data_IF_285400437054
#
_entry.id   IF_285400437054
#
_cell.length_a   1.000
_cell.length_b   1.000
_cell.length_c   1.000
_cell.angle_alpha   90.00
_cell.angle_beta   90.00
_cell.angle_gamma   90.00
#
_symmetry.space_group_name_H-M   'P 1'
#
loop_
_entity.id
_entity.type
_entity.pdbx_description
1 polymer ?
#
# COMPACT_ATOMS: atom_id res chain seq x y z
N UNK A 1 -7.37 -4.49 4.99
CA UNK A 1 -6.73 -3.26 5.53
C UNK A 1 -4.98 -3.85 5.22
N UNK A 2 -4.15 -2.97 4.27
CA UNK A 2 -2.77 -3.33 4.11
C UNK A 2 -2.10 -2.37 4.27
N UNK A 3 -0.87 -2.22 4.91
CA UNK A 3 0.13 -1.13 5.83
C UNK A 3 1.39 -1.27 4.89
N UNK A 4 2.02 -0.09 4.98
CA UNK A 4 3.04 -0.23 4.13
C UNK A 4 3.22 -1.14 2.64
N UNK A 5 4.30 -2.06 2.40
CA UNK A 5 3.28 -3.03 1.07
C UNK A 5 2.32 -3.67 1.18
N UNK A 6 1.90 -3.81 2.33
CA UNK A 6 0.77 -4.22 2.24
C UNK A 6 -0.31 -3.77 1.80
N UNK A 7 -0.28 -2.34 1.70
CA UNK A 7 -1.09 -1.85 0.67
C UNK A 7 -0.97 -2.23 -1.16
N UNK A 8 0.17 -2.24 -1.50
CA UNK A 8 0.55 -2.85 -2.57
C UNK A 8 -0.72 -4.62 -3.28
N UNK A 9 -0.42 -5.40 -1.80
CA UNK A 9 -0.75 -6.19 -1.66
C UNK A 9 -2.63 -6.21 -2.15
N UNK A 10 -3.34 -5.51 -1.00
CA UNK A 10 -4.68 -5.08 -0.98
C UNK A 10 -5.00 -4.43 -2.66
N UNK A 11 -3.81 -3.76 -3.20
CA UNK A 11 -4.38 -3.58 -4.45
C UNK A 11 -4.36 -4.58 -5.62
N UNK A 12 -3.52 -5.67 -5.60
CA UNK A 12 -3.58 -6.89 -6.26
C UNK A 12 -4.63 -8.03 -5.68
N UNK A 13 -4.65 -7.58 -4.61
CA UNK A 13 -5.99 -8.65 -3.93
C UNK A 13 -7.67 -7.81 -4.63
N UNK A 14 -7.69 -6.76 -4.40
CA UNK A 14 -8.74 -5.49 -5.33
C UNK A 14 -8.70 -5.94 -6.87
N UNK A 15 -8.14 -6.49 -7.80
CA UNK A 15 -7.71 -6.55 -8.93
C UNK A 15 -7.94 -7.79 -9.53
N UNK A 16 -7.86 -9.10 -8.11
CA UNK A 16 -7.57 -10.71 -8.57
C UNK A 16 -8.75 -11.22 -8.49
N UNK A 17 -9.64 -10.45 -7.68
CA UNK A 17 -10.51 -11.27 -6.29
C UNK A 17 -11.60 -10.15 -5.61
N UNK A 18 -11.57 -8.85 -6.94
CA UNK A 18 -12.31 -7.69 -6.22
C UNK A 18 -14.00 -8.41 -5.68
N UNK A 19 -14.50 -9.68 -6.04
CA UNK A 19 -15.61 -10.38 -5.26
C UNK A 19 -15.85 -10.10 -4.12
N UNK A 20 -14.97 -11.14 -3.18
CA UNK A 20 -13.67 -10.97 -2.15
C UNK A 20 -13.81 -9.90 -1.10
N UNK A 21 -13.72 -8.85 -1.23
CA UNK A 21 -13.04 -7.79 -0.57
C UNK A 21 -14.59 -6.79 -0.44
N UNK A 22 -14.99 -6.81 0.61
CA UNK A 22 -16.22 -5.65 0.41
C UNK A 22 -15.43 -4.48 0.78
N UNK A 23 -14.30 -4.23 1.41
CA UNK A 23 -13.80 -2.58 1.27
C UNK A 23 -12.28 -2.94 1.57
N UNK A 24 -11.40 -1.88 1.31
CA UNK A 24 -10.26 -1.60 1.34
C UNK A 24 -9.70 -0.40 2.50
N UNK A 25 -8.51 -0.58 3.37
CA UNK A 25 -8.24 0.35 4.17
C UNK A 25 -6.20 0.52 3.28
N UNK A 26 -6.16 1.33 2.88
CA UNK A 26 -4.58 1.66 2.45
C UNK A 26 -3.98 2.72 3.26
N UNK A 27 -2.91 2.29 4.13
CA UNK A 27 -2.40 2.32 5.17
C UNK A 27 -0.69 2.85 5.11
N UNK A 28 -0.10 4.47 4.89
CA UNK A 28 1.24 4.14 4.68
C UNK A 28 1.45 3.75 3.84
N UNK A 29 1.06 3.28 2.36
CA UNK A 29 1.47 2.04 1.56
C UNK A 29 2.33 2.77 0.18
N UNK A 30 3.52 1.98 0.28
CA UNK A 30 4.70 1.61 -0.37
C UNK A 30 3.92 2.19 -1.96
N UNK A 31 4.77 3.35 -2.35
CA UNK A 31 4.56 3.92 -3.55
C UNK A 31 5.92 4.07 -5.08
N UNK A 32 5.98 4.78 -5.74
CA UNK A 32 6.56 4.92 -6.35
C UNK A 32 7.22 6.25 -6.21
N UNK A 33 8.40 6.52 -5.85
CA UNK A 33 9.14 7.89 -5.56
C UNK A 33 10.13 8.56 -6.91
N UNK A 34 9.35 9.18 -7.60
CA UNK A 34 9.63 9.64 -8.77
C UNK A 34 11.53 10.02 -8.80
N UNK A 35 11.89 11.11 -7.64
CA UNK A 35 13.11 11.52 -7.08
C UNK A 35 14.03 10.71 -6.74
N UNK A 36 13.79 9.11 -6.40
CA UNK A 36 14.77 8.26 -6.33
C UNK A 36 13.56 7.19 -6.37
N UNK A 37 13.54 6.39 -8.11
CA UNK A 37 12.50 4.98 -8.43
C UNK A 37 13.20 3.91 -7.68
N UNK A 38 14.58 3.74 -7.25
CA UNK A 38 14.61 2.44 -6.88
C UNK A 38 15.62 2.52 -5.29
N UNK A 39 14.51 3.59 -4.80
CA UNK A 39 14.57 3.24 -2.96
C UNK A 39 14.10 2.20 -2.45
N UNK A 40 12.58 2.08 -2.63
CA UNK A 40 12.21 0.31 -2.22
C UNK A 40 13.29 -0.77 -2.51
N UNK A 41 13.64 -0.78 -4.37
CA UNK A 41 14.39 -1.88 -3.93
C UNK A 41 15.89 -1.55 -3.19
N UNK A 42 16.40 -1.03 -3.09
CA UNK A 42 18.05 -0.55 -2.34
C UNK A 42 17.44 -0.58 -0.95
N UNK A 43 16.41 -0.41 -0.37
CA UNK A 43 16.27 -0.48 0.98
C UNK A 43 15.88 -2.15 0.95
N UNK A 44 15.22 -3.41 0.56
CA UNK A 44 15.08 -4.45 0.29
C UNK A 44 15.74 -4.81 0.09
N UNK A 45 17.25 -4.14 -0.54
CA UNK A 45 18.17 -5.55 -0.45
C UNK A 45 19.31 -5.30 0.46
N UNK A 46 19.46 -3.94 0.76
CA UNK A 46 20.45 -3.62 2.02
C UNK A 46 20.46 -3.60 3.49
N UNK A 47 18.41 -3.77 3.81
CA UNK A 47 18.10 -3.69 4.67
C UNK A 47 17.59 -5.20 5.31
N UNK A 48 16.50 -5.38 4.65
CA UNK A 48 15.43 -6.80 4.71
C UNK A 48 16.09 -7.99 4.33
N UNK A 49 16.48 -7.83 3.22
CA UNK A 49 17.39 -9.12 2.70
C UNK A 49 18.61 -9.76 3.39
N UNK A 50 19.21 -9.41 3.94
CA UNK A 50 20.51 -9.65 5.09
C UNK A 50 19.57 -10.13 6.36
N UNK A 51 18.73 -9.45 6.67
CA UNK A 51 17.91 -10.51 8.41
C UNK A 51 16.94 -11.31 7.78
N UNK A 52 16.49 -11.99 6.23
CA UNK A 52 15.86 -12.62 6.11
C UNK A 52 16.74 -13.75 5.89
N UNK A 53 18.16 -14.00 5.11
CA UNK A 53 18.92 -15.21 4.64
C UNK A 53 19.55 -15.20 6.25
N UNK A 54 19.71 -14.60 7.19
CA UNK A 54 20.37 -14.58 8.25
C UNK A 54 19.35 -15.56 9.10
N UNK A 55 17.61 -15.64 9.13
CA UNK A 55 16.67 -16.22 9.69
C UNK A 55 16.39 -17.86 8.87
N UNK A 56 16.49 -17.61 7.23
CA UNK A 56 16.35 -18.32 6.57
C UNK A 56 17.71 -19.19 5.75
N UNK A 57 18.00 -20.52 6.73
CA UNK A 57 19.73 -20.90 5.80
C UNK A 57 18.73 -21.37 4.54
N UNK A 58 17.95 -22.23 4.21
CA UNK A 58 17.34 -22.54 3.13
C UNK A 58 17.33 -21.54 1.73
N UNK A 59 17.47 -20.61 2.20
CA UNK A 59 17.70 -19.45 1.05
C UNK A 59 18.61 -18.93 0.80
N UNK A 60 18.84 -17.99 -0.72
CA UNK A 60 19.58 -17.70 -0.82
C UNK A 60 19.87 -16.24 -1.60
N UNK A 61 21.12 -15.88 -1.90
CA UNK A 61 20.92 -14.57 -2.37
C UNK A 61 20.43 -14.31 -3.54
N UNK A 62 20.74 -15.52 -4.52
CA UNK A 62 20.01 -15.25 -5.66
C UNK A 62 18.22 -16.15 -5.67
N UNK A 63 17.84 -15.85 -4.72
CA UNK A 63 16.61 -16.32 -4.55
C UNK A 63 15.98 -14.65 -3.99
N UNK A 64 16.38 -13.88 -3.75
CA UNK A 64 16.16 -12.49 -3.05
C UNK A 64 16.03 -11.80 -4.86
N UNK A 65 16.90 -11.79 -5.43
CA UNK A 65 16.82 -10.72 -6.11
C UNK A 65 15.95 -10.94 -7.36
N UNK A 66 15.33 -11.79 -7.93
CA UNK A 66 14.15 -12.03 -8.67
C UNK A 66 12.83 -11.20 -7.98
N UNK A 67 12.56 -11.74 -6.32
CA UNK A 67 11.46 -11.27 -5.40
C UNK A 67 11.63 -9.77 -5.54
N UNK A 68 12.98 -8.98 -5.48
CA UNK A 68 13.23 -7.81 -5.64
C UNK A 68 12.58 -6.52 -6.86
N UNK A 69 12.97 -7.54 -7.45
CA UNK A 69 13.21 -7.12 -8.84
C UNK A 69 11.04 -7.47 -9.27
N UNK A 70 11.11 -8.05 -8.93
CA UNK A 70 9.15 -8.37 -9.15
C UNK A 70 8.53 -7.52 -8.77
N UNK A 71 8.96 -6.96 -7.54
CA UNK A 71 7.77 -6.14 -6.20
C UNK A 71 8.53 -4.42 -6.49
N UNK A 72 9.20 -3.94 -7.24
CA UNK A 72 9.62 -2.46 -7.21
C UNK A 72 10.06 -2.93 -8.79
N UNK A 73 10.65 -3.42 -9.91
CA UNK A 73 11.13 -3.30 -11.36
C UNK A 73 10.22 -3.72 -12.33
N UNK A 74 9.30 -4.64 -11.72
CA UNK A 74 8.39 -4.68 -13.28
C UNK A 74 7.88 -4.18 -13.81
N UNK A 75 6.98 -3.23 -12.31
CA UNK A 75 6.06 -2.03 -12.61
C UNK A 75 6.25 -1.18 -11.93
N UNK A 76 7.10 -0.14 -12.16
CA UNK A 76 7.60 0.56 -11.71
C UNK A 76 7.05 2.02 -12.02
N UNK A 77 5.69 2.10 -11.03
CA UNK A 77 4.82 3.45 -11.44
C UNK A 77 3.69 3.17 -10.12
N UNK A 78 2.88 4.02 -9.70
CA UNK A 78 1.82 4.48 -8.82
C UNK A 78 2.34 3.32 -7.44
N UNK A 79 1.74 2.50 -7.34
CA UNK A 79 1.71 1.10 -6.16
C UNK A 79 2.53 0.03 -6.42
N UNK A 80 3.24 0.04 -7.43
CA UNK A 80 4.25 -1.13 -8.06
C UNK A 80 3.26 -2.26 -8.41
N UNK A 81 1.85 -2.57 -8.14
CA UNK A 81 1.15 -3.28 -7.98
C UNK A 81 0.05 -3.10 -9.14
N UNK A 82 -0.90 -2.59 -9.46
CA UNK A 82 -1.84 -2.42 -9.99
C UNK A 82 -2.03 -0.90 -10.81
N UNK A 83 -2.21 -1.28 -12.14
CA UNK A 83 -2.39 0.02 -12.89
C UNK A 83 -3.24 1.09 -12.54
N UNK A 84 -2.74 2.44 -12.88
CA UNK A 84 -3.80 3.67 -12.79
C UNK A 84 -5.35 3.06 -13.20
N UNK A 85 -5.24 2.74 -14.36
CA UNK A 85 -6.64 2.54 -14.97
C UNK A 85 -7.36 1.28 -14.13
N UNK A 86 -6.84 0.59 -13.67
CA UNK A 86 -7.67 -0.30 -12.63
C UNK A 86 -8.51 0.13 -11.27
N UNK A 87 -7.40 1.33 -10.97
CA UNK A 87 -8.30 2.37 -10.00
C UNK A 87 -8.66 3.35 -10.29
N UNK A 88 -8.98 3.37 -11.43
CA UNK A 88 -10.06 4.43 -12.02
C UNK A 88 -11.41 3.29 -12.15
N UNK A 89 -11.40 2.31 -12.49
CA UNK A 89 -12.19 1.44 -12.38
C UNK A 89 -12.98 0.58 -10.90
N UNK A 90 -12.32 0.60 -9.89
CA UNK A 90 -12.17 0.08 -8.65
C UNK A 90 -13.45 0.51 -7.97
N UNK A 91 -14.61 -0.41 -7.81
CA UNK A 91 -15.87 -0.03 -7.19
C UNK A 91 -15.64 0.20 -5.80
N UNK A 92 -14.73 -0.92 -5.02
CA UNK A 92 -14.92 -1.19 -3.35
C UNK A 92 -14.26 -0.03 -3.08
N UNK A 93 -15.30 0.08 -1.68
CA UNK A 93 -14.85 1.33 -0.83
C UNK A 93 -13.11 0.91 -0.72
N UNK A 94 -12.88 2.02 -0.71
CA UNK A 94 -11.21 2.36 -0.19
C UNK A 94 -11.06 3.59 0.95
N UNK A 95 -10.35 3.29 2.07
CA UNK A 95 -10.43 4.24 2.69
C UNK A 95 -8.44 4.80 2.64
N UNK A 96 -7.72 5.46 2.84
CA UNK A 96 -6.76 6.13 2.55
C UNK A 96 -6.38 6.65 3.32
N UNK A 97 -5.09 5.83 4.43
CA UNK A 97 -4.27 6.91 5.65
C UNK A 97 -2.95 7.47 5.19
N UNK A 98 -2.50 8.52 4.37
CA UNK A 98 -1.32 8.92 3.73
C UNK A 98 -0.08 8.60 4.75
N UNK A 99 0.90 8.88 4.17
CA UNK A 99 2.24 8.93 4.46
C UNK A 99 2.65 10.45 3.70
N UNK A 100 4.08 10.44 4.29
CA UNK A 100 5.28 11.66 3.29
C UNK A 100 6.48 11.07 3.75
N UNK A 101 7.08 9.96 3.39
CA UNK A 101 8.26 9.81 2.97
C UNK A 101 8.44 8.82 1.88
N UNK A 102 10.11 8.92 1.41
CA UNK A 102 10.34 8.06 0.25
C UNK A 102 10.09 7.17 -0.02
N UNK A 103 9.55 5.96 1.08
CA UNK A 103 9.49 4.58 1.48
C UNK A 103 7.70 4.46 1.03
N UNK A 104 7.00 5.46 1.69
CA UNK A 104 5.43 6.07 1.35
C UNK A 104 4.97 7.72 0.95
N UNK A 105 5.15 7.80 -0.10
CA UNK A 105 5.02 8.91 -1.28
C UNK A 105 3.70 9.78 -0.86
N UNK A 106 3.56 10.94 -0.47
CA UNK A 106 1.94 11.72 -0.03
C UNK A 106 1.36 11.13 -1.42
N UNK A 107 1.89 11.42 -2.77
CA UNK A 107 1.27 11.63 -3.71
C UNK A 107 0.27 10.19 -4.33
N UNK A 108 1.10 8.83 -3.82
CA UNK A 108 0.56 7.75 -4.36
C UNK A 108 -0.73 7.88 -3.48
N UNK A 109 -0.72 8.08 -2.60
CA UNK A 109 -2.38 8.17 -1.43
C UNK A 109 -2.76 8.95 -2.29
N UNK A 110 -2.48 10.69 -3.03
CA UNK A 110 -3.67 11.38 -3.40
C UNK A 110 -3.92 10.80 -4.69
N UNK A 111 -3.47 10.15 -5.08
CA UNK A 111 -3.10 9.38 -6.76
C UNK A 111 -4.34 8.15 -6.41
N UNK A 112 -4.52 7.44 -5.53
CA UNK A 112 -5.55 6.13 -4.72
C UNK A 112 -6.80 6.80 -4.49
N UNK A 113 -7.00 7.92 -3.80
CA UNK A 113 -7.85 8.54 -3.65
C UNK A 113 -8.64 9.53 -4.79
N UNK A 114 -8.09 10.08 -5.18
CA UNK A 114 -8.70 10.70 -6.73
C UNK A 114 -8.58 9.79 -7.96
N UNK A 115 -8.03 8.83 -8.16
CA UNK A 115 -8.58 7.41 -8.94
C UNK A 115 -9.51 6.79 -8.84
N UNK A 116 -9.68 6.28 -7.64
CA UNK A 116 -10.69 5.18 -7.43
C UNK A 116 -12.19 6.01 -6.69
N UNK A 117 -13.14 5.57 -7.88
CA UNK A 117 -14.84 6.39 -7.54
C UNK A 117 -15.34 6.18 -6.22
N UNK A 118 -14.76 5.17 -5.51
CA UNK A 118 -15.75 5.03 -3.99
C UNK A 118 -14.38 5.33 -2.65
N UNK A 119 -13.26 6.21 -3.17
CA UNK A 119 -12.09 6.22 -2.02
C UNK A 119 -12.29 7.30 -1.35
N UNK A 120 -12.08 7.61 -0.28
CA UNK A 120 -12.06 8.48 0.84
C UNK A 120 -10.45 8.40 1.54
N UNK A 121 -10.22 9.89 1.80
CA UNK A 121 -8.78 9.67 1.95
C UNK A 121 -8.58 10.51 3.63
N UNK A 122 -7.88 10.53 4.99
CA UNK A 122 -7.73 11.28 5.95
C UNK A 122 -6.81 12.16 5.88
N UNK A 123 -6.92 13.15 6.51
CA UNK A 123 -5.90 14.48 6.54
C UNK A 123 -4.56 13.41 7.19
N UNK A 124 -3.86 14.32 6.82
CA UNK A 124 -2.50 14.27 6.66
C UNK A 124 -1.68 15.88 7.62
N UNK A 125 -1.08 15.26 8.79
CA UNK A 125 -0.75 14.52 9.73
C UNK A 125 -1.51 13.80 10.05
N UNK A 126 -2.00 12.33 10.69
CA UNK A 126 -3.03 11.72 10.99
C UNK A 126 -2.82 11.31 12.18
N UNK A 127 -1.57 10.89 12.61
CA UNK A 127 -0.66 10.56 14.11
C UNK A 127 -0.49 10.88 15.20
N UNK A 128 -0.77 12.08 14.22
CA UNK A 128 -0.29 13.76 15.57
C UNK A 128 -1.09 14.85 15.43
N UNK A 129 -1.55 15.15 16.35
CA UNK A 129 -1.69 15.03 17.68
C UNK A 129 -2.41 13.35 18.28
N UNK A 130 -2.21 13.88 19.35
CA UNK A 130 -2.96 12.08 19.64
C UNK A 130 -4.55 12.08 19.31
N UNK A 131 -5.18 13.17 19.62
CA UNK A 131 -6.72 13.06 19.29
C UNK A 131 -6.76 12.65 17.99
N UNK A 132 -5.91 13.41 17.09
CA UNK A 132 -6.24 13.44 16.22
C UNK A 132 -6.00 11.47 15.11
N UNK A 133 -4.95 11.01 15.75
CA UNK A 133 -4.51 9.88 15.58
C UNK A 133 -6.24 8.64 16.15
N UNK A 134 -6.51 9.03 17.25
CA UNK A 134 -7.81 8.49 18.35
C UNK A 134 -8.87 8.64 17.02
N UNK A 135 -9.07 9.86 16.40
CA UNK A 135 -10.44 10.22 15.74
C UNK A 135 -10.24 9.55 14.42
N UNK A 136 -8.86 9.10 13.86
CA UNK A 136 -8.75 8.51 12.46
C UNK A 136 -9.17 7.09 13.20
N UNK A 137 -8.52 6.24 13.93
CA UNK A 137 -8.62 4.93 14.19
C UNK A 137 -10.36 4.99 14.46
N UNK A 138 -10.89 5.23 15.09
CA UNK A 138 -12.77 6.07 15.17
C UNK A 138 -12.91 5.38 13.78
N UNK A 139 -12.37 6.14 12.91
CA UNK A 139 -12.93 6.51 11.36
C UNK A 139 -12.47 5.20 10.57
N UNK A 140 -11.41 4.60 10.60
CA UNK A 140 -11.04 3.14 10.40
C UNK A 140 -12.19 2.06 10.80
N UNK A 141 -12.42 1.93 12.05
CA UNK A 141 -13.61 1.11 12.15
C UNK A 141 -14.61 1.56 12.01
N UNK A 142 -15.06 2.66 11.92
CA UNK A 142 -16.72 3.07 11.14
C UNK A 142 -16.96 2.64 9.98
N UNK A 143 -15.95 3.29 9.41
CA UNK A 143 -15.51 2.47 7.61
C UNK A 143 -15.82 1.14 7.39
N UNK A 144 -14.51 0.02 8.21
CA UNK A 144 -15.13 -1.33 8.29
C UNK A 144 -16.30 -1.32 8.69
N UNK A 145 -17.15 -1.08 9.67
CA UNK A 145 -18.62 -1.30 9.93
C UNK A 145 -19.57 -1.15 8.54
N UNK A 146 -19.41 0.05 8.34
CA UNK A 146 -20.12 0.01 7.27
C UNK A 146 -20.19 -0.64 5.77
N UNK A 147 -18.89 -0.71 5.59
CA UNK A 147 -18.34 -1.59 4.37
C UNK A 147 -18.31 -2.84 4.45
N UNK A 148 -17.87 -3.18 5.77
CA UNK A 148 -17.16 -4.66 5.53
C UNK A 148 -18.61 -5.69 5.96
N UNK A 149 -19.35 -5.95 5.63
CA UNK A 149 -20.61 -6.35 6.26
C UNK A 149 -20.43 -7.52 4.97
N UNK A 150 -20.19 -8.95 4.79
CA UNK A 150 -19.98 -9.66 3.66
C UNK A 150 -21.25 -9.93 3.14
N UNK A 151 -20.53 -9.60 1.76
CA UNK A 151 -21.76 -10.02 0.99
C UNK A 151 -22.16 -11.41 0.26
#
# INVERSE_FOLDING_TARGET
MGYCIGGCFAGTLLERAPERIAAAVFCQTVGHFPEDPDVMYRSGRNSWAPELLAQRPDLKEEDIEPYLHNLYRMNPDFLYSVPRDFMRNCQTPILVLPDDIPAHPHQSSVDVASLAPNAEITVFPWKSPPELKERTIDRVRKFIQTHGTAR
#
